data_IF_195104112096
#
_entry.id   IF_195104112096
#
_cell.length_a   1.000
_cell.length_b   1.000
_cell.length_c   1.000
_cell.angle_alpha   90.00
_cell.angle_beta   90.00
_cell.angle_gamma   90.00
#
_symmetry.space_group_name_H-M   'P 1'
#
loop_
_entity.id
_entity.type
_entity.pdbx_description
1 polymer ?
#
# COMPACT_ATOMS: atom_id res chain seq x y z
N UNK A 1 -23.24 -9.22 58.09
CA UNK A 1 -23.34 -9.11 56.62
C UNK A 1 -22.04 -8.20 56.00
N UNK A 2 -22.49 -6.78 56.47
CA UNK A 2 -21.39 -6.24 55.38
C UNK A 2 -19.72 -6.17 55.13
N UNK A 3 -19.47 -6.90 56.36
CA UNK A 3 -18.10 -6.84 55.94
C UNK A 3 -17.33 -7.88 55.54
N UNK A 4 -18.26 -9.22 55.11
CA UNK A 4 -18.13 -10.37 54.47
C UNK A 4 -18.21 -10.21 52.59
N UNK A 5 -19.28 -8.70 52.30
CA UNK A 5 -19.58 -8.78 51.10
C UNK A 5 -17.99 -7.59 50.72
N UNK A 6 -17.26 -6.56 51.30
CA UNK A 6 -16.47 -5.84 50.78
C UNK A 6 -15.12 -6.71 50.96
N UNK A 7 -14.75 -7.93 51.96
CA UNK A 7 -13.85 -9.11 51.77
C UNK A 7 -13.82 -9.95 50.45
N UNK A 8 -14.68 -10.05 49.94
CA UNK A 8 -15.53 -10.89 48.77
C UNK A 8 -14.75 -9.81 47.63
N UNK A 9 -15.46 -8.71 47.30
CA UNK A 9 -14.87 -7.93 46.90
C UNK A 9 -13.46 -7.41 46.37
N UNK A 10 -13.12 -7.04 47.83
CA UNK A 10 -11.54 -6.83 47.61
C UNK A 10 -10.63 -8.12 47.27
N UNK A 11 -11.55 -9.05 47.82
CA UNK A 11 -10.42 -10.73 46.96
C UNK A 11 -10.86 -10.78 45.31
N UNK A 12 -12.05 -10.17 45.02
CA UNK A 12 -12.43 -10.53 43.60
C UNK A 12 -11.34 -9.27 42.86
N UNK A 13 -11.55 -8.25 43.13
CA UNK A 13 -10.13 -7.18 42.70
C UNK A 13 -8.66 -7.54 42.71
N UNK A 14 -8.37 -8.32 44.03
CA UNK A 14 -7.19 -8.32 43.77
C UNK A 14 -6.94 -9.92 43.66
N UNK A 15 -7.76 -10.41 42.55
CA UNK A 15 -7.59 -11.76 41.75
C UNK A 15 -7.90 -11.42 40.32
N UNK A 16 -8.33 -10.31 40.21
CA UNK A 16 -8.54 -9.34 38.97
C UNK A 16 -7.15 -9.07 38.63
N UNK A 17 -6.74 -8.23 39.56
CA UNK A 17 -4.86 -7.56 39.26
C UNK A 17 -4.28 -8.16 39.68
N UNK A 18 -4.37 -9.33 40.30
CA UNK A 18 -3.21 -11.08 40.27
C UNK A 18 -3.11 -11.78 38.56
N UNK A 19 -4.90 -11.53 38.02
CA UNK A 19 -4.79 -12.17 36.63
C UNK A 19 -4.26 -10.90 35.59
N UNK A 20 -4.39 -9.79 35.79
CA UNK A 20 -3.70 -9.22 34.88
C UNK A 20 -2.29 -8.80 35.11
N UNK A 21 -1.85 -9.13 35.90
CA UNK A 21 -0.40 -9.41 36.41
C UNK A 21 0.28 -10.79 35.87
N UNK A 22 -0.53 -11.54 35.81
CA UNK A 22 0.09 -13.04 35.02
C UNK A 22 -0.18 -13.40 34.08
N UNK A 23 -0.80 -12.20 32.87
CA UNK A 23 -1.28 -12.70 31.68
C UNK A 23 -0.37 -12.40 31.12
N UNK A 24 0.04 -13.66 29.86
CA UNK A 24 1.10 -13.37 29.46
C UNK A 24 1.11 -11.78 28.08
N UNK A 25 2.17 -11.54 27.87
CA UNK A 25 2.33 -10.44 26.98
C UNK A 25 1.21 -10.80 25.51
N UNK A 26 1.11 -12.22 24.85
CA UNK A 26 0.93 -12.57 24.12
C UNK A 26 -0.55 -12.22 24.54
N UNK A 27 -1.15 -12.82 25.60
CA UNK A 27 -2.43 -12.63 26.29
C UNK A 27 -3.12 -10.90 25.95
N UNK A 28 -2.31 -10.23 26.58
CA UNK A 28 -2.52 -8.74 26.33
C UNK A 28 -2.71 -8.19 25.14
N UNK A 29 -1.70 -9.08 23.94
CA UNK A 29 -1.30 -8.19 22.89
C UNK A 29 -2.97 -9.31 21.32
N UNK A 30 -3.16 -9.85 22.44
CA UNK A 30 -4.74 -10.60 21.60
C UNK A 30 -5.81 -10.21 21.77
N UNK A 31 -5.71 -9.80 23.27
CA UNK A 31 -6.75 -9.25 23.89
C UNK A 31 -7.13 -7.61 23.01
N UNK A 32 -6.17 -7.04 22.79
CA UNK A 32 -5.98 -5.34 22.20
C UNK A 32 -6.51 -5.95 20.70
N UNK A 33 -5.87 -6.54 20.05
CA UNK A 33 -6.22 -7.01 18.99
C UNK A 33 -7.96 -7.58 18.56
N UNK A 34 -8.02 -8.33 19.22
CA UNK A 34 -9.14 -8.58 19.73
C UNK A 34 -10.56 -7.25 19.67
N UNK A 35 -10.22 -6.56 20.68
CA UNK A 35 -11.43 -5.46 20.55
C UNK A 35 -10.82 -4.77 19.31
N UNK A 36 -9.57 -4.63 19.13
CA UNK A 36 -9.68 -3.09 17.70
C UNK A 36 -10.41 -3.95 16.47
N UNK A 37 -10.52 -5.26 16.19
CA UNK A 37 -11.06 -6.11 15.09
C UNK A 37 -11.92 -6.08 14.72
N UNK A 38 -12.52 -6.42 16.16
CA UNK A 38 -14.36 -6.10 16.57
C UNK A 38 -14.73 -4.41 16.08
N UNK A 39 -14.26 -4.01 16.35
CA UNK A 39 -14.65 -2.72 15.87
C UNK A 39 -14.51 -1.95 14.57
N UNK A 40 -12.93 -2.45 14.11
CA UNK A 40 -12.59 -1.35 12.56
C UNK A 40 -13.51 -2.66 11.67
N UNK A 41 -13.96 -4.41 11.86
CA UNK A 41 -14.26 -5.05 10.81
C UNK A 41 -15.75 -5.99 10.96
N UNK A 42 -16.45 -5.57 11.68
CA UNK A 42 -17.93 -5.91 12.10
C UNK A 42 -18.43 -6.89 11.19
N UNK A 43 -18.65 -7.13 10.14
CA UNK A 43 -18.35 -8.11 9.17
C UNK A 43 -18.27 -9.15 8.94
N UNK A 44 -17.08 -9.15 9.68
CA UNK A 44 -15.96 -10.82 9.48
C UNK A 44 -16.38 -11.56 10.91
N UNK A 45 -16.81 -12.78 10.60
CA UNK A 45 -16.89 -13.78 11.59
C UNK A 45 -16.41 -13.81 12.40
N UNK A 46 -16.52 -14.19 14.04
CA UNK A 46 -15.51 -14.35 15.27
C UNK A 46 -14.18 -15.21 15.00
N UNK A 47 -15.07 -16.55 14.28
CA UNK A 47 -13.83 -17.62 13.45
C UNK A 47 -12.47 -16.86 12.76
N UNK A 48 -13.14 -16.10 11.78
CA UNK A 48 -12.22 -15.57 10.99
C UNK A 48 -11.29 -14.28 12.04
N UNK A 49 -12.12 -13.10 12.89
CA UNK A 49 -10.91 -12.68 13.76
C UNK A 49 -10.14 -13.32 14.45
N UNK A 50 -10.56 -14.04 14.87
CA UNK A 50 -9.58 -15.23 15.68
C UNK A 50 -8.40 -15.72 15.28
N UNK A 51 -8.71 -15.92 13.77
CA UNK A 51 -7.39 -16.98 12.82
C UNK A 51 -6.97 -15.68 12.26
N UNK A 52 -7.23 -14.62 12.63
CA UNK A 52 -6.40 -13.29 11.98
C UNK A 52 -5.79 -12.58 12.89
N UNK A 53 -5.73 -12.71 14.27
CA UNK A 53 -5.10 -12.63 15.56
C UNK A 53 -4.14 -13.64 15.48
N UNK A 54 -4.68 -14.81 15.63
CA UNK A 54 -3.46 -16.08 15.82
C UNK A 54 -2.52 -16.10 14.93
N UNK A 55 -2.63 -15.56 13.13
CA UNK A 55 -1.86 -15.30 11.88
C UNK A 55 -0.98 -13.83 12.73
N UNK A 56 -1.08 -12.93 13.29
CA UNK A 56 -0.73 -11.62 13.77
C UNK A 56 0.42 -11.80 14.62
N UNK A 57 -0.20 -12.28 15.69
CA UNK A 57 0.90 -13.34 16.87
C UNK A 57 2.06 -14.06 16.55
N UNK A 58 1.83 -14.74 15.24
CA UNK A 58 2.50 -16.01 14.95
C UNK A 58 2.37 -17.46 16.05
N UNK A 59 3.48 -18.25 15.16
CA UNK A 59 3.24 -19.36 15.79
C UNK A 59 3.92 -19.96 17.08
N UNK A 60 4.88 -18.87 17.44
CA UNK A 60 5.91 -18.71 18.49
C UNK A 60 5.39 -17.41 19.64
N UNK A 61 4.03 -17.55 19.81
CA UNK A 61 3.10 -16.22 20.75
C UNK A 61 4.06 -16.20 22.04
N UNK A 62 4.37 -17.68 22.22
CA UNK A 62 5.11 -17.51 23.80
C UNK A 62 6.55 -16.62 24.00
N UNK A 63 7.44 -16.70 22.68
CA UNK A 63 8.35 -16.22 22.41
C UNK A 63 8.22 -14.61 22.52
N UNK A 64 7.39 -14.13 22.71
CA UNK A 64 6.95 -12.52 23.25
C UNK A 64 6.98 -12.14 24.50
N UNK A 65 7.02 -12.76 25.08
CA UNK A 65 7.13 -12.83 26.60
C UNK A 65 8.36 -12.79 26.98
N UNK A 66 9.62 -13.07 26.44
CA UNK A 66 11.01 -13.21 26.46
C UNK A 66 11.97 -11.48 25.77
N UNK A 67 11.02 -10.91 25.13
CA UNK A 67 11.55 -10.28 24.31
C UNK A 67 11.52 -8.75 25.22
N UNK A 68 12.39 -7.48 25.16
CA UNK A 68 13.01 -6.92 25.90
C UNK A 68 11.87 -5.89 25.16
N UNK A 69 11.81 -4.68 26.06
CA UNK A 69 10.76 -3.77 25.79
C UNK A 69 10.91 -3.00 24.85
N UNK A 70 11.75 -2.59 23.74
CA UNK A 70 12.25 -2.12 22.57
C UNK A 70 11.81 -3.58 21.30
N UNK A 71 12.47 -4.22 22.07
CA UNK A 71 11.89 -5.60 20.85
C UNK A 71 10.76 -6.07 20.96
N UNK A 72 9.44 -5.52 21.95
CA UNK A 72 8.66 -5.94 22.30
C UNK A 72 7.65 -4.78 21.35
N UNK A 73 8.33 -3.42 21.21
CA UNK A 73 7.62 -2.40 20.68
C UNK A 73 7.74 -2.49 19.58
N UNK A 74 8.75 -3.07 19.10
CA UNK A 74 9.16 -3.40 17.04
C UNK A 74 8.28 -4.41 17.09
N UNK A 75 7.94 -5.86 17.38
CA UNK A 75 7.10 -6.42 17.27
C UNK A 75 6.21 -6.27 16.91
N UNK A 76 5.08 -5.05 18.07
CA UNK A 76 3.94 -4.76 18.25
C UNK A 76 3.65 -3.59 16.51
N UNK A 77 4.90 -3.29 15.98
CA UNK A 77 4.70 -2.33 14.57
C UNK A 77 4.69 -3.52 13.42
N UNK A 78 5.77 -4.72 13.71
CA UNK A 78 5.53 -5.65 12.45
C UNK A 78 3.93 -6.17 12.35
N UNK A 79 3.38 -6.26 13.60
CA UNK A 79 1.94 -6.96 13.70
C UNK A 79 1.29 -5.31 13.00
N UNK A 80 1.47 -4.13 13.23
CA UNK A 80 0.56 -3.44 12.77
C UNK A 80 0.64 -2.95 11.05
N UNK A 81 1.94 -2.99 10.79
CA UNK A 81 2.51 -3.43 9.45
C UNK A 81 1.60 -4.25 8.83
N UNK A 82 1.87 -5.76 9.04
CA UNK A 82 1.41 -7.02 8.73
C UNK A 82 -0.36 -6.92 8.49
N UNK A 83 -1.04 -6.07 9.63
CA UNK A 83 -2.72 -5.70 9.52
C UNK A 83 -3.11 -4.44 8.64
N UNK A 84 -2.27 -3.67 8.27
CA UNK A 84 -2.23 -2.65 7.10
C UNK A 84 -2.19 -3.33 5.95
N UNK A 85 -1.32 -4.31 5.70
CA UNK A 85 -1.12 -4.61 4.41
C UNK A 85 -2.79 -5.41 3.98
N UNK A 86 -3.12 -6.74 5.14
CA UNK A 86 -4.20 -7.11 4.76
C UNK A 86 -5.41 -6.60 4.72
N UNK A 87 -5.60 -5.52 5.61
CA UNK A 87 -6.95 -4.76 5.38
C UNK A 87 -6.80 -4.09 4.17
N UNK A 88 -5.95 -3.51 3.97
CA UNK A 88 -5.77 -2.32 2.72
C UNK A 88 -6.07 -2.77 1.25
N UNK A 89 -5.50 -4.53 1.32
CA UNK A 89 -5.07 -4.71 -0.21
C UNK A 89 -5.86 -6.26 -0.22
N UNK A 90 -6.39 -6.68 0.49
CA UNK A 90 -6.95 -8.43 0.86
C UNK A 90 -7.98 -8.75 1.11
N UNK A 91 -8.29 -8.15 2.15
CA UNK A 91 -9.20 -8.44 3.58
C UNK A 91 -10.53 -7.75 2.42
N UNK A 92 -11.75 -8.58 2.52
CA UNK A 92 -12.95 -8.15 1.63
C UNK A 92 -12.86 -8.77 -0.07
N UNK A 93 -11.64 -8.62 -0.73
CA UNK A 93 -11.25 -8.86 -1.83
C UNK A 93 -11.68 -9.84 -2.24
N UNK A 94 -11.88 -10.51 -3.75
CA UNK A 94 -11.99 -11.22 -4.38
C UNK A 94 -10.27 -11.71 -4.69
N UNK A 95 -10.17 -13.45 -4.71
CA UNK A 95 -9.36 -14.05 -4.90
C UNK A 95 -8.14 -13.68 -6.27
N UNK A 96 -8.84 -13.24 -7.26
CA UNK A 96 -8.43 -12.45 -8.39
C UNK A 96 -7.82 -11.52 -8.35
N UNK A 97 -8.70 -10.11 -7.93
CA UNK A 97 -8.05 -9.22 -7.46
C UNK A 97 -7.28 -8.97 -6.37
N UNK A 98 -7.00 -9.80 -5.72
CA UNK A 98 -6.12 -10.03 -4.33
C UNK A 98 -4.82 -10.12 -5.10
N UNK A 99 -4.65 -10.98 -5.99
CA UNK A 99 -3.30 -11.52 -6.66
C UNK A 99 -3.17 -10.42 -7.54
N UNK A 100 -3.84 -9.72 -8.34
CA UNK A 100 -3.38 -8.54 -9.14
C UNK A 100 -3.41 -7.85 -8.07
N UNK A 101 -3.12 -7.61 -6.91
CA UNK A 101 -3.04 -6.56 -6.50
C UNK A 101 -1.70 -6.73 -5.88
N UNK A 102 -1.16 -7.88 -5.18
CA UNK A 102 0.29 -8.66 -5.13
C UNK A 102 0.90 -8.81 -6.44
N UNK A 103 0.36 -8.63 -7.41
CA UNK A 103 1.41 -8.63 -8.60
C UNK A 103 2.14 -7.37 -8.92
N UNK A 104 0.81 -6.58 -8.57
CA UNK A 104 0.85 -4.90 -9.32
C UNK A 104 1.81 -4.25 -8.10
N UNK A 105 1.50 -4.80 -7.04
CA UNK A 105 2.57 -3.85 -5.75
C UNK A 105 4.45 -4.64 -5.95
N UNK A 106 4.00 -6.14 -6.20
CA UNK A 106 5.59 -6.23 -5.98
C UNK A 106 6.04 -6.00 -7.40
N UNK A 107 5.44 -5.77 -8.56
CA UNK A 107 5.86 -5.67 -10.05
C UNK A 107 6.19 -3.95 -9.74
N UNK A 108 5.86 -2.99 -9.12
CA UNK A 108 6.42 -1.99 -9.17
C UNK A 108 7.70 -1.27 -8.30
N UNK A 109 7.87 -2.28 -6.96
CA UNK A 109 8.95 -2.26 -6.67
C UNK A 109 10.39 -2.42 -7.58
N UNK A 110 10.03 -3.46 -8.69
CA UNK A 110 11.15 -4.01 -9.63
C UNK A 110 11.18 -3.08 -10.27
N UNK A 111 10.32 -2.44 -11.00
CA UNK A 111 10.33 -1.67 -12.02
C UNK A 111 10.46 -0.08 -11.55
N UNK A 112 10.74 0.28 -10.58
CA UNK A 112 11.55 1.14 -10.33
C UNK A 112 12.77 1.48 -9.94
N UNK A 113 13.57 0.40 -10.15
CA UNK A 113 14.85 0.18 -10.41
C UNK A 113 15.12 0.09 -11.81
N UNK A 114 15.72 1.71 -12.22
CA UNK A 114 15.90 2.09 -13.98
C UNK A 114 17.03 1.16 -14.04
N UNK A 115 18.10 0.53 -13.67
CA UNK A 115 18.80 -0.90 -14.06
C UNK A 115 17.61 -2.26 -14.21
N UNK A 116 16.66 -2.36 -13.75
CA UNK A 116 16.21 -3.47 -14.28
C UNK A 116 15.09 -2.96 -15.00
N UNK A 117 14.30 -1.85 -15.15
CA UNK A 117 13.87 -1.38 -16.79
C UNK A 117 15.16 -1.53 -18.00
N UNK A 118 16.32 -0.94 -17.60
CA UNK A 118 17.45 -0.60 -18.70
C UNK A 118 17.64 -2.37 -19.27
N UNK A 119 17.48 -3.24 -18.78
CA UNK A 119 18.03 -5.06 -18.85
C UNK A 119 16.90 -5.42 -19.21
N UNK A 120 15.55 -5.04 -19.26
CA UNK A 120 14.29 -5.09 -19.73
C UNK A 120 14.11 -4.90 -21.69
N UNK A 121 14.16 -4.02 -21.28
CA UNK A 121 14.67 -2.90 -22.56
C UNK A 121 15.69 -3.62 -23.50
N UNK A 122 17.13 -4.18 -22.94
CA UNK A 122 18.03 -5.06 -23.67
C UNK A 122 17.96 -6.33 -23.96
N UNK A 123 16.75 -7.03 -23.25
CA UNK A 123 16.46 -8.03 -23.18
C UNK A 123 16.28 -8.61 -24.96
N UNK A 124 16.68 -9.56 -25.06
CA UNK A 124 16.42 -10.33 -26.75
C UNK A 124 15.10 -10.74 -26.57
N UNK A 125 14.72 -11.64 -25.38
CA UNK A 125 13.54 -11.69 -25.32
C UNK A 125 12.11 -11.23 -25.19
N UNK A 126 12.02 -10.34 -25.82
CA UNK A 126 10.99 -9.30 -25.65
C UNK A 126 9.71 -9.72 -25.75
N UNK A 127 9.28 -11.06 -25.84
CA UNK A 127 7.73 -11.39 -24.94
C UNK A 127 7.74 -11.96 -24.12
N UNK A 128 9.18 -11.89 -22.81
CA UNK A 128 8.60 -12.18 -21.08
C UNK A 128 8.46 -10.77 -21.03
N UNK A 129 7.54 -10.50 -20.73
CA UNK A 129 7.28 -9.17 -19.12
C UNK A 129 7.98 -9.05 -17.83
N UNK A 130 8.27 -8.40 -17.41
CA UNK A 130 8.39 -8.15 -15.73
C UNK A 130 7.77 -9.17 -14.76
N UNK A 131 6.45 -8.80 -15.23
CA UNK A 131 5.28 -9.33 -14.33
C UNK A 131 5.75 -11.34 -14.52
N UNK A 132 5.54 -11.52 -16.09
CA UNK A 132 6.29 -13.37 -16.16
C UNK A 132 7.26 -13.70 -15.23
N UNK A 133 8.33 -13.13 -15.10
CA UNK A 133 9.44 -13.24 -14.56
C UNK A 133 9.25 -13.08 -12.97
N UNK A 134 8.25 -12.00 -12.61
CA UNK A 134 7.99 -11.58 -10.94
C UNK A 134 6.98 -12.99 -10.89
N UNK A 135 6.26 -13.27 -11.20
CA UNK A 135 5.12 -14.39 -11.09
C UNK A 135 5.83 -16.28 -11.14
N UNK A 136 7.09 -16.42 -11.66
CA UNK A 136 8.20 -16.78 -11.35
C UNK A 136 9.03 -17.13 -10.25
N UNK A 137 9.55 -15.71 -9.79
CA UNK A 137 10.21 -15.32 -8.73
C UNK A 137 9.08 -15.92 -7.51
N UNK A 138 8.18 -15.43 -7.76
CA UNK A 138 7.06 -15.75 -6.49
C UNK A 138 6.71 -17.61 -6.26
N UNK A 139 6.80 -17.81 -7.48
CA UNK A 139 6.18 -19.63 -7.35
C UNK A 139 7.62 -19.86 -6.54
N UNK A 140 8.74 -19.76 -7.32
CA UNK A 140 10.07 -20.48 -6.69
C UNK A 140 10.06 -20.09 -5.46
N UNK A 141 9.57 -18.93 -4.64
CA UNK A 141 9.57 -18.83 -3.29
C UNK A 141 8.66 -19.28 -2.85
N UNK A 142 7.15 -19.29 -3.35
CA UNK A 142 5.98 -20.58 -2.40
C UNK A 142 6.77 -21.72 -2.35
N UNK A 143 7.44 -22.45 -3.47
CA UNK A 143 8.03 -23.95 -3.55
C UNK A 143 9.37 -24.11 -2.58
N UNK A 144 10.39 -23.19 -1.81
CA UNK A 144 11.47 -23.42 -1.97
C UNK A 144 11.74 -22.78 -1.06
N UNK A 145 11.64 -21.46 -0.67
CA UNK A 145 11.52 -20.77 0.63
C UNK A 145 10.92 -21.48 2.10
N UNK A 146 11.94 -21.50 2.96
CA UNK A 146 11.54 -22.82 4.31
C UNK A 146 10.62 -22.15 5.33
N UNK A 147 11.18 -20.63 4.92
CA UNK A 147 9.79 -19.73 6.09
C UNK A 147 8.74 -19.67 5.46
N UNK A 148 8.57 -19.25 4.28
CA UNK A 148 7.17 -19.32 3.94
C UNK A 148 6.24 -20.52 3.27
N UNK A 149 7.24 -21.36 3.42
CA UNK A 149 6.73 -22.98 3.80
C UNK A 149 5.96 -23.35 4.89
N UNK A 150 6.81 -22.40 5.72
CA UNK A 150 6.25 -22.85 7.41
C UNK A 150 4.85 -21.90 7.79
N UNK A 151 5.25 -20.73 7.27
CA UNK A 151 4.19 -19.82 7.36
C UNK A 151 2.75 -20.06 6.83
N UNK A 152 2.99 -21.04 5.39
CA UNK A 152 1.70 -21.24 5.20
C UNK A 152 1.14 -22.58 5.58
N UNK A 153 2.05 -23.70 6.23
CA UNK A 153 1.94 -24.46 7.09
C UNK A 153 0.68 -24.27 8.60
N UNK A 154 1.81 -23.00 9.08
CA UNK A 154 0.50 -22.26 10.30
C UNK A 154 -0.86 -21.69 9.78
N UNK A 155 -0.50 -21.04 8.42
CA UNK A 155 -1.82 -20.26 8.06
C UNK A 155 -3.00 -21.51 7.80
N UNK A 156 -2.68 -22.72 7.34
CA UNK A 156 -3.30 -23.86 6.95
C UNK A 156 -3.99 -24.54 8.54
N UNK A 157 -3.12 -24.35 9.07
CA UNK A 157 -3.36 -24.37 11.11
C UNK A 157 -4.77 -23.41 11.41
N UNK A 158 -4.23 -22.70 11.29
CA UNK A 158 -5.05 -21.65 12.12
C UNK A 158 -6.44 -20.98 11.20
N UNK A 159 -6.63 -20.75 10.10
CA UNK A 159 -7.64 -20.45 8.92
C UNK A 159 -8.16 -21.58 8.50
N UNK A 160 -9.60 -21.66 8.98
CA UNK A 160 -10.38 -23.29 8.04
C UNK A 160 -10.54 -22.55 6.76
N UNK A 161 -11.80 -21.41 6.85
CA UNK A 161 -11.87 -20.83 5.18
C UNK A 161 -10.74 -20.68 4.37
N UNK A 162 -10.66 -21.27 3.20
CA UNK A 162 -9.97 -21.10 1.55
C UNK A 162 -9.83 -19.89 1.70
N UNK A 163 -10.55 -19.12 1.57
CA UNK A 163 -10.86 -17.94 1.06
C UNK A 163 -9.97 -17.01 2.19
N UNK A 164 -10.08 -17.31 2.94
CA UNK A 164 -9.03 -16.41 4.34
C UNK A 164 -7.79 -16.96 4.61
N UNK A 165 -7.56 -18.15 4.09
CA UNK A 165 -6.09 -18.50 3.71
C UNK A 165 -5.85 -18.12 2.88
N UNK A 166 -6.26 -17.81 1.72
CA UNK A 166 -5.51 -17.36 0.41
C UNK A 166 -5.22 -15.36 0.72
N UNK A 167 -6.43 -15.11 1.67
CA UNK A 167 -6.13 -13.42 1.99
C UNK A 167 -4.60 -13.48 3.00
N UNK A 168 -4.45 -14.41 3.54
CA UNK A 168 -3.63 -14.57 4.73
C UNK A 168 -2.12 -14.13 3.79
N UNK A 169 -2.01 -15.10 3.11
CA UNK A 169 -0.80 -15.91 2.44
C UNK A 169 -0.44 -14.53 1.24
N UNK A 170 -1.50 -14.08 0.91
CA UNK A 170 -0.89 -12.81 -0.23
C UNK A 170 -0.28 -11.86 0.69
N UNK A 171 -0.94 -11.54 1.80
CA UNK A 171 -0.26 -10.63 3.07
C UNK A 171 1.00 -10.64 3.37
N UNK A 172 1.13 -12.26 3.98
CA UNK A 172 2.48 -13.02 3.71
C UNK A 172 3.48 -12.70 3.36
N UNK A 173 3.22 -12.91 1.99
CA UNK A 173 4.35 -13.58 1.04
C UNK A 173 4.53 -11.74 0.38
N UNK A 174 3.86 -10.67 0.11
CA UNK A 174 3.83 -8.95 0.10
C UNK A 174 4.86 -8.71 1.47
N UNK A 175 4.42 -9.20 2.29
CA UNK A 175 5.52 -8.26 3.77
C UNK A 175 6.79 -9.15 3.63
N UNK A 176 6.95 -10.39 3.62
CA UNK A 176 7.98 -11.02 3.05
C UNK A 176 8.92 -10.35 2.02
N UNK A 177 8.54 -10.23 0.86
CA UNK A 177 9.11 -9.48 0.11
C UNK A 177 10.11 -8.40 0.06
N UNK A 178 8.95 -7.77 0.59
CA UNK A 178 9.52 -6.20 0.94
C UNK A 178 10.47 -6.20 2.74
N UNK A 179 10.34 -7.15 3.22
CA UNK A 179 11.83 -7.02 4.33
C UNK A 179 12.93 -6.88 3.53
N UNK A 180 13.70 -5.59 4.28
CA UNK A 180 15.16 -5.01 3.72
C UNK A 180 15.93 -6.25 4.05
N UNK A 181 17.11 -6.24 2.78
CA UNK A 181 18.61 -7.60 2.59
C UNK A 181 19.23 -6.20 2.32
N UNK A 182 20.10 -5.44 3.42
CA UNK A 182 20.94 -4.00 2.96
C UNK A 182 20.30 -3.37 2.17
N UNK A 183 19.28 -2.71 2.61
CA UNK A 183 18.74 -1.62 2.16
C UNK A 183 17.81 -1.86 1.43
N UNK A 184 17.73 -3.00 0.82
CA UNK A 184 16.91 -3.26 -0.49
C UNK A 184 16.18 -4.07 -0.50
N UNK A 185 14.89 -4.86 -1.15
CA UNK A 185 13.25 -5.51 -0.06
C UNK A 185 14.41 -6.78 -1.02
N UNK A 186 14.35 -8.15 0.06
CA UNK A 186 14.03 -8.70 -0.57
C UNK A 186 13.89 -9.78 -1.92
N UNK A 187 12.82 -8.81 -2.44
CA UNK A 187 12.29 -9.58 -4.16
C UNK A 187 13.27 -9.20 -4.80
N UNK A 188 14.12 -8.19 -4.82
CA UNK A 188 14.83 -7.41 -5.45
C UNK A 188 16.46 -8.67 -5.71
N UNK A 189 16.43 -8.84 -4.41
CA UNK A 189 17.96 -10.13 -4.52
C UNK A 189 17.42 -11.27 -4.91
N UNK A 190 16.28 -11.92 -5.09
CA UNK A 190 15.26 -13.33 -5.76
C UNK A 190 15.39 -12.76 -6.80
N UNK A 191 15.09 -11.57 -7.20
CA UNK A 191 14.53 -11.52 -8.83
C UNK A 191 15.87 -11.51 -9.73
N UNK A 192 16.99 -10.69 -9.17
CA UNK A 192 18.33 -10.87 -9.82
C UNK A 192 19.02 -12.38 -9.71
N UNK A 193 18.62 -12.95 -8.45
CA UNK A 193 19.59 -13.89 -8.78
C UNK A 193 18.59 -15.55 -9.22
N UNK A 194 17.58 -15.06 -9.90
CA UNK A 194 16.45 -16.02 -10.61
C UNK A 194 17.33 -15.93 -12.03
N UNK A 195 17.28 -14.03 -12.53
CA UNK A 195 17.85 -13.60 -13.99
C UNK A 195 19.04 -14.16 -14.01
N UNK A 196 19.75 -14.48 -13.05
CA UNK A 196 21.63 -15.10 -13.24
C UNK A 196 21.22 -16.34 -13.24
N UNK A 197 20.42 -17.12 -12.90
CA UNK A 197 20.12 -18.69 -13.23
C UNK A 197 19.48 -19.07 -14.30
N UNK A 198 18.19 -18.20 -14.43
CA UNK A 198 18.01 -18.45 -16.28
C UNK A 198 19.06 -18.00 -17.23
N UNK A 199 19.78 -17.03 -16.98
CA UNK A 199 20.61 -17.06 -18.27
C UNK A 199 21.74 -18.34 -18.41
N UNK A 200 21.76 -19.07 -17.26
CA UNK A 200 23.18 -19.94 -17.06
C UNK A 200 22.84 -20.92 -18.05
N UNK A 201 21.10 -21.55 -18.13
CA UNK A 201 20.13 -22.68 -18.57
C UNK A 201 20.02 -22.38 -19.98
N UNK A 202 20.51 -21.58 -20.86
CA UNK A 202 20.28 -21.18 -22.30
C UNK A 202 21.46 -21.44 -22.98
N UNK A 203 21.77 -22.20 -23.98
CA UNK A 203 22.90 -22.04 -25.02
C UNK A 203 22.37 -20.85 -26.07
N UNK A 204 23.09 -19.71 -25.82
CA UNK A 204 23.96 -18.65 -26.89
C UNK A 204 24.40 -17.68 -25.78
N UNK A 205 25.64 -17.99 -26.01
CA UNK A 205 26.63 -16.28 -25.59
C UNK A 205 26.14 -15.03 -26.49
N UNK A 206 25.58 -14.18 -24.89
CA UNK A 206 25.73 -12.67 -25.88
C UNK A 206 26.42 -11.90 -24.72
N UNK A 207 26.77 -10.84 -25.27
CA UNK A 207 27.67 -9.51 -24.23
C UNK A 207 26.93 -9.34 -23.27
N UNK A 208 26.13 -9.62 -22.56
CA UNK A 208 25.68 -9.13 -21.28
C UNK A 208 25.74 -9.57 -20.18
N UNK A 209 27.38 -10.14 -20.01
CA UNK A 209 28.44 -9.65 -18.69
C UNK A 209 28.02 -8.78 -18.02
N UNK A 210 28.54 -7.87 -18.50
CA UNK A 210 28.23 -6.46 -17.53
C UNK A 210 27.72 -5.96 -17.50
N UNK A 211 26.00 -6.07 -17.50
CA UNK A 211 25.21 -5.59 -17.13
C UNK A 211 24.69 -6.21 -15.94
N UNK A 212 24.69 -7.32 -15.97
CA UNK A 212 24.38 -8.25 -14.53
C UNK A 212 25.59 -8.09 -13.82
N UNK A 213 26.54 -7.94 -14.03
CA UNK A 213 27.97 -7.71 -12.82
C UNK A 213 27.82 -6.00 -12.58
N UNK A 214 27.01 -5.37 -13.36
CA UNK A 214 26.58 -3.70 -13.00
C UNK A 214 25.83 -3.44 -11.86
N UNK A 215 24.65 -4.70 -11.68
CA UNK A 215 23.72 -4.87 -11.23
C UNK A 215 23.94 -5.68 -9.92
N UNK A 216 24.82 -6.57 -10.09
CA UNK A 216 25.51 -7.43 -9.09
C UNK A 216 26.08 -6.66 -7.95
N UNK A 217 27.58 -5.69 -8.86
CA UNK A 217 27.94 -5.50 -8.00
C UNK A 217 27.50 -4.28 -7.18
N UNK A 218 26.77 -3.28 -7.39
CA UNK A 218 25.56 -2.75 -6.71
C UNK A 218 25.00 -3.30 -5.18
N UNK A 219 24.88 -4.75 -5.68
CA UNK A 219 24.07 -6.07 -4.51
C UNK A 219 25.35 -6.28 -3.74
N UNK A 220 26.65 -5.94 -3.92
CA UNK A 220 27.89 -7.08 -3.75
C UNK A 220 28.79 -6.05 -3.18
N UNK A 221 28.69 -4.90 -3.56
CA UNK A 221 29.68 -4.16 -3.03
C UNK A 221 29.73 -3.95 -1.55
N UNK A 222 28.34 -3.79 -0.84
CA UNK A 222 28.17 -4.14 0.90
C UNK A 222 28.78 -5.15 1.26
N UNK A 223 29.67 -6.37 0.75
CA UNK A 223 30.32 -6.91 1.25
C UNK A 223 31.42 -6.91 2.14
N UNK A 224 30.95 -6.43 3.46
CA UNK A 224 31.89 -6.25 4.46
C UNK A 224 31.30 -6.86 5.73
N UNK A 225 31.12 -8.29 5.27
CA UNK A 225 31.72 -9.34 6.37
C UNK A 225 30.41 -9.55 7.53
N UNK A 226 29.56 -8.93 8.02
CA UNK A 226 28.34 -8.78 8.80
C UNK A 226 27.05 -9.98 8.01
N UNK A 227 27.41 -11.16 8.85
CA UNK A 227 26.05 -12.22 8.35
C UNK A 227 25.20 -11.32 9.42
N UNK A 228 24.14 -11.02 8.92
CA UNK A 228 23.08 -10.35 8.58
C UNK A 228 21.35 -11.33 9.38
N UNK A 229 21.51 -11.60 11.09
CA UNK A 229 20.50 -11.45 11.52
C UNK A 229 19.21 -11.13 10.84
N UNK A 230 18.58 -11.85 9.69
CA UNK A 230 16.94 -12.13 9.02
C UNK A 230 15.50 -11.51 10.20
N UNK A 231 15.88 -11.39 11.04
CA UNK A 231 15.32 -11.10 12.33
C UNK A 231 15.84 -10.05 13.22
N UNK A 232 16.79 -8.89 12.71
CA UNK A 232 16.68 -7.59 12.91
C UNK A 232 15.39 -7.25 12.97
N UNK A 233 14.66 -7.34 14.00
CA UNK A 233 13.30 -6.53 13.64
C UNK A 233 13.35 -4.81 13.40
N UNK A 234 14.37 -4.18 14.01
CA UNK A 234 14.68 -2.87 14.40
C UNK A 234 15.10 -2.22 12.54
N UNK A 235 16.04 -3.05 11.92
CA UNK A 235 16.52 -2.99 11.03
C UNK A 235 14.87 -2.78 9.75
N UNK A 236 14.33 -3.56 9.82
CA UNK A 236 12.58 -4.17 9.38
C UNK A 236 11.82 -3.03 9.76
N UNK A 237 12.24 -2.45 11.12
CA UNK A 237 11.06 -0.97 11.01
C UNK A 237 11.85 0.48 10.23
N UNK A 238 12.97 0.54 10.70
CA UNK A 238 13.63 1.68 9.73
C UNK A 238 13.53 1.91 8.13
N UNK A 239 13.81 0.40 7.63
CA UNK A 239 13.66 0.02 6.12
C UNK A 239 11.98 0.73 5.85
N UNK A 240 10.99 0.15 6.59
CA UNK A 240 9.60 0.42 6.17
C UNK A 240 9.14 1.81 6.12
N UNK A 241 9.79 2.59 7.00
CA UNK A 241 9.57 4.18 7.16
C UNK A 241 10.60 4.55 5.52
N UNK A 242 11.53 4.28 5.69
CA UNK A 242 12.44 4.75 4.55
C UNK A 242 12.09 4.35 3.12
N UNK A 243 11.29 3.15 2.80
CA UNK A 243 10.45 2.68 2.01
C UNK A 243 9.34 3.42 1.52
N UNK A 244 8.41 3.73 2.75
CA UNK A 244 7.21 4.45 2.46
C UNK A 244 7.45 5.86 1.89
N UNK A 245 8.60 6.47 2.44
CA UNK A 245 9.36 7.31 2.18
C UNK A 245 9.56 7.97 0.49
N UNK A 246 9.62 7.05 0.04
CA UNK A 246 10.87 6.71 -1.43
C UNK A 246 9.33 6.02 -1.98
N UNK A 247 8.39 5.32 -1.88
CA UNK A 247 7.18 5.38 -2.57
C UNK A 247 6.35 6.58 -2.93
N UNK A 248 6.32 7.37 -1.77
CA UNK A 248 5.58 8.30 -1.69
C UNK A 248 6.40 9.48 -2.91
N UNK A 249 7.51 9.42 -2.71
CA UNK A 249 8.40 10.19 -3.97
C UNK A 249 8.49 9.94 -5.08
N UNK A 250 8.75 8.42 -5.68
CA UNK A 250 8.62 7.71 -6.59
C UNK A 250 6.74 8.07 -7.61
N UNK A 251 6.24 7.43 -6.56
CA UNK A 251 4.06 8.31 -7.00
C UNK A 251 4.49 10.19 -7.31
N UNK A 252 4.46 10.36 -6.08
CA UNK A 252 4.86 12.12 -6.97
C UNK A 252 5.42 12.51 -8.63
N UNK A 253 6.72 11.49 -8.57
CA UNK A 253 7.34 12.32 -9.84
C UNK A 253 6.56 11.45 -10.90
N UNK A 254 6.17 10.01 -10.63
CA UNK A 254 5.26 9.56 -11.32
C UNK A 254 4.17 10.39 -11.83
N UNK A 255 3.32 11.04 -10.96
CA UNK A 255 2.20 11.95 -11.16
C UNK A 255 2.83 13.32 -12.17
N UNK A 256 3.70 13.74 -11.25
CA UNK A 256 4.41 14.84 -12.18
C UNK A 256 4.86 14.95 -13.36
N UNK A 257 4.99 14.15 -14.08
CA UNK A 257 5.70 13.52 -15.26
C UNK A 257 4.45 13.17 -16.24
N UNK A 258 3.22 12.75 -15.76
CA UNK A 258 1.95 11.83 -16.26
C UNK A 258 1.21 13.62 -16.42
N UNK A 259 1.12 14.15 -15.60
CA UNK A 259 0.33 15.63 -15.39
C UNK A 259 1.50 16.29 -16.23
N UNK A 260 2.31 16.51 -16.53
CA UNK A 260 3.03 17.33 -17.60
C UNK A 260 3.03 17.26 -18.94
N UNK A 261 2.91 15.69 -18.91
CA UNK A 261 2.86 15.13 -20.61
C UNK A 261 1.42 15.39 -20.84
N UNK A 262 0.19 15.62 -20.11
CA UNK A 262 -0.91 15.62 -20.44
C UNK A 262 -1.13 17.03 -20.26
N UNK A 263 -0.14 18.40 -19.70
CA UNK A 263 -0.72 19.82 -19.87
C UNK A 263 0.46 19.92 -21.63
N UNK A 264 1.48 19.02 -21.59
CA UNK A 264 2.08 19.53 -22.95
C UNK A 264 0.98 19.47 -24.43
N UNK A 265 0.09 18.27 -23.97
CA UNK A 265 -0.88 17.49 -24.95
C UNK A 265 -1.74 18.67 -25.25
N UNK A 266 -2.62 18.91 -23.86
CA UNK A 266 -3.07 19.74 -24.02
C UNK A 266 -3.20 21.31 -24.11
N UNK A 267 -2.52 21.45 -23.15
CA UNK A 267 -2.33 23.42 -23.09
C UNK A 267 -1.07 24.15 -23.53
N UNK A 268 -0.12 22.93 -24.29
CA UNK A 268 1.41 23.39 -25.00
C UNK A 268 2.26 23.32 -23.79
N UNK A 269 3.41 23.63 -24.43
CA UNK A 269 4.66 23.46 -23.17
C UNK A 269 4.93 24.45 -22.38
N UNK A 270 4.11 25.79 -22.78
CA UNK A 270 4.02 27.20 -21.60
C UNK A 270 3.64 26.10 -20.83
N UNK A 271 2.26 25.70 -20.52
CA UNK A 271 1.92 25.48 -19.21
C UNK A 271 2.97 23.94 -18.38
N UNK A 272 3.73 23.37 -18.91
CA UNK A 272 4.50 22.35 -18.25
C UNK A 272 5.58 23.29 -17.51
N UNK A 273 5.93 24.23 -18.78
CA UNK A 273 7.33 25.42 -17.69
C UNK A 273 7.31 25.82 -16.96
N UNK A 274 4.94 26.52 -16.44
CA UNK A 274 4.87 27.02 -15.49
C UNK A 274 4.51 25.94 -14.30
N UNK A 275 3.85 24.62 -14.33
CA UNK A 275 4.36 23.58 -13.54
C UNK A 275 5.67 23.34 -13.20
N UNK A 276 6.48 23.28 -13.82
CA UNK A 276 8.19 23.13 -13.25
C UNK A 276 8.47 24.31 -12.71
N UNK A 277 8.52 25.54 -12.78
CA UNK A 277 8.16 26.59 -11.86
C UNK A 277 7.63 26.92 -10.52
N UNK A 278 6.25 26.69 -11.01
CA UNK A 278 5.31 26.21 -9.77
C UNK A 278 5.88 25.32 -8.62
N UNK A 279 6.89 23.91 -9.39
CA UNK A 279 7.07 23.02 -7.66
C UNK A 279 7.64 22.88 -7.34
N UNK A 280 8.92 24.57 -7.74
CA UNK A 280 10.26 24.85 -7.61
C UNK A 280 9.97 26.10 -6.20
N UNK A 281 8.43 26.10 -6.09
CA UNK A 281 8.35 27.14 -5.20
C UNK A 281 8.15 28.68 -5.60
N UNK A 282 8.55 28.97 -6.76
CA UNK A 282 8.13 30.24 -7.25
C UNK A 282 7.16 30.88 -7.05
N UNK A 283 7.21 32.65 -6.77
CA UNK A 283 5.66 33.07 -6.61
C UNK A 283 5.24 33.30 -8.25
N UNK A 284 4.01 33.76 -8.38
CA UNK A 284 3.48 33.73 -9.79
C UNK A 284 4.28 35.24 -10.08
N UNK A 285 4.70 35.97 -10.05
CA UNK A 285 5.55 37.47 -10.26
C UNK A 285 7.24 36.63 -10.85
N UNK A 286 7.71 35.67 -9.91
CA UNK A 286 8.17 34.80 -10.44
C UNK A 286 8.50 34.12 -11.83
N UNK A 287 7.53 33.66 -11.75
CA UNK A 287 7.15 32.83 -12.83
C UNK A 287 6.82 33.83 -14.02
N UNK A 288 6.35 35.06 -14.32
CA UNK A 288 6.01 35.92 -14.66
C UNK A 288 7.31 36.57 -15.74
N UNK A 289 8.17 36.81 -14.70
CA UNK A 289 9.62 37.40 -15.06
C UNK A 289 9.93 36.52 -15.82
N UNK A 290 10.19 34.88 -14.95
CA UNK A 290 11.13 34.03 -15.75
C UNK A 290 10.69 33.34 -17.15
N UNK A 291 9.36 33.56 -17.57
CA UNK A 291 8.55 33.40 -19.14
C UNK A 291 8.61 33.97 -19.43
N UNK A 292 8.94 35.52 -19.40
CA UNK A 292 8.92 37.28 -20.13
C UNK A 292 7.02 37.24 -20.24
N UNK A 293 6.32 37.03 -19.43
CA UNK A 293 4.81 37.09 -19.65
C UNK A 293 4.12 38.36 -18.76
N UNK A 294 3.05 39.16 -19.01
CA UNK A 294 2.31 39.67 -18.33
C UNK A 294 1.94 38.91 -17.20
N UNK A 295 2.23 39.30 -15.81
CA UNK A 295 1.65 38.60 -14.79
C UNK A 295 0.18 38.36 -14.60
N UNK A 296 -0.82 39.13 -15.30
CA UNK A 296 -2.34 38.61 -15.87
C UNK A 296 -2.26 37.25 -16.51
N UNK A 297 -1.39 37.08 -17.53
CA UNK A 297 -1.41 35.75 -18.39
C UNK A 297 -1.10 34.88 -17.59
N UNK A 298 -0.24 35.12 -16.44
CA UNK A 298 -0.10 33.90 -15.38
C UNK A 298 -1.01 33.67 -14.45
N UNK A 299 -1.98 34.60 -13.63
CA UNK A 299 -2.66 33.81 -13.03
C UNK A 299 -3.88 33.08 -13.99
N UNK A 300 -4.13 34.07 -15.04
CA UNK A 300 -5.16 32.40 -16.11
C UNK A 300 -4.50 31.57 -16.34
N UNK A 301 -3.12 31.41 -16.95
CA UNK A 301 -2.79 30.14 -17.04
C UNK A 301 -3.06 29.45 -15.78
N UNK A 302 -2.41 29.59 -14.65
CA UNK A 302 -2.58 29.22 -13.33
C UNK A 302 -3.89 28.98 -13.08
N UNK A 303 -4.82 29.58 -13.42
CA UNK A 303 -6.29 29.01 -13.62
C UNK A 303 -7.11 27.80 -14.21
N UNK A 304 -6.26 28.01 -15.63
CA UNK A 304 -6.81 26.82 -16.31
C UNK A 304 -6.00 25.19 -16.18
N UNK A 305 -4.83 26.02 -15.26
CA UNK A 305 -3.79 24.44 -15.08
C UNK A 305 -5.21 24.04 -13.74
N UNK A 306 -4.89 24.85 -12.83
CA UNK A 306 -5.98 24.37 -11.45
C UNK A 306 -7.36 24.04 -12.22
N UNK A 307 -7.57 23.59 -13.14
CA UNK A 307 -9.29 23.57 -13.54
C UNK A 307 -8.50 21.86 -14.74
N UNK A 308 -7.55 22.12 -15.09
CA UNK A 308 -7.25 21.01 -15.89
C UNK A 308 -6.71 20.05 -14.70
N UNK A 309 -6.28 20.03 -13.86
CA UNK A 309 -5.68 19.20 -13.05
C UNK A 309 -7.03 19.04 -12.28
N UNK A 310 -7.48 19.55 -11.55
CA UNK A 310 -9.05 18.98 -10.56
C UNK A 310 -9.52 18.27 -11.34
N UNK A 311 -10.70 18.99 -12.43
CA UNK A 311 -11.58 18.11 -13.11
C UNK A 311 -11.73 17.76 -13.99
N UNK A 312 -10.18 17.33 -14.81
CA UNK A 312 -9.97 16.81 -15.46
C UNK A 312 -8.64 15.50 -15.70
N UNK A 313 -7.58 16.10 -15.13
CA UNK A 313 -6.72 14.62 -14.88
C UNK A 313 -6.93 14.00 -13.17
N UNK A 314 -7.28 14.79 -12.12
CA UNK A 314 -8.03 14.19 -11.37
C UNK A 314 -9.16 12.98 -11.06
N UNK A 315 -10.23 13.81 -12.38
CA UNK A 315 -11.18 12.67 -12.22
C UNK A 315 -11.51 12.06 -13.53
N UNK A 316 -11.29 12.51 -14.88
CA UNK A 316 -11.19 11.80 -15.85
C UNK A 316 -10.10 11.27 -16.64
N UNK A 317 -8.98 11.55 -16.37
CA UNK A 317 -7.65 11.39 -16.92
C UNK A 317 -7.30 10.31 -15.97
N UNK A 318 -6.70 10.13 -15.28
CA UNK A 318 -5.92 8.92 -14.44
C UNK A 318 -6.34 9.26 -12.89
N UNK A 319 -7.60 8.86 -12.70
CA UNK A 319 -8.14 9.17 -11.13
C UNK A 319 -7.30 8.20 -10.43
N UNK A 320 -7.12 6.43 -10.70
CA UNK A 320 -6.44 6.48 -9.40
C UNK A 320 -4.85 6.29 -9.42
N UNK A 321 -4.11 7.03 -10.71
CA UNK A 321 -3.09 7.70 -10.20
C UNK A 321 -2.86 8.71 -9.46
N UNK A 322 -3.91 9.70 -9.17
CA UNK A 322 -4.18 10.92 -8.47
C UNK A 322 -4.23 10.48 -6.86
N UNK A 323 -5.37 9.59 -6.95
CA UNK A 323 -5.80 8.69 -6.08
C UNK A 323 -4.74 8.46 -4.74
N UNK A 324 -4.15 7.29 -5.62
CA UNK A 324 -3.45 6.33 -4.68
C UNK A 324 -1.73 7.06 -4.57
N UNK A 325 -1.96 8.28 -5.07
CA UNK A 325 -0.81 9.19 -4.30
C UNK A 325 -1.22 10.23 -3.55
N UNK A 326 -2.40 10.89 -3.65
CA UNK A 326 -3.24 11.93 -2.32
C UNK A 326 -3.63 11.08 -1.11
N UNK A 327 -3.47 9.39 -1.58
CA UNK A 327 -4.27 8.44 -0.43
C UNK A 327 -5.29 8.58 -0.20
N UNK A 328 -6.48 9.11 -1.70
CA UNK A 328 -7.86 9.29 -1.40
C UNK A 328 -8.38 8.36 -1.89
N UNK A 329 -8.04 7.20 -2.51
CA UNK A 329 -9.09 6.13 -3.17
C UNK A 329 -10.34 6.52 -2.34
N UNK A 330 -11.27 5.93 -3.21
CA UNK A 330 -12.87 5.93 -2.44
C UNK A 330 -12.91 4.21 -1.98
N UNK A 331 -11.80 3.56 -2.57
CA UNK A 331 -11.85 2.21 -1.54
C UNK A 331 -10.99 1.83 -0.60
N UNK A 332 -9.67 2.21 -0.20
CA UNK A 332 -8.74 2.23 0.40
C UNK A 332 -8.70 3.34 1.28
N UNK A 333 -8.86 4.62 1.34
CA UNK A 333 -9.05 5.24 2.06
C UNK A 333 -10.29 6.85 2.52
N UNK A 334 -11.40 6.04 1.88
CA UNK A 334 -12.47 6.85 1.59
C UNK A 334 -12.47 8.07 1.51
N UNK A 335 -11.86 8.74 0.03
CA UNK A 335 -11.85 9.90 0.08
C UNK A 335 -10.66 11.00 0.24
N UNK A 336 -10.04 9.80 1.76
CA UNK A 336 -8.81 10.91 2.48
C UNK A 336 -9.73 11.28 3.53
N UNK A 337 -11.13 11.00 4.15
CA UNK A 337 -11.69 11.55 4.80
C UNK A 337 -11.27 10.49 6.40
N UNK A 338 -11.58 11.44 7.16
CA UNK A 338 -11.98 10.67 8.90
C UNK A 338 -13.70 10.33 8.64
N UNK A 339 -13.58 9.65 9.95
CA UNK A 339 -15.36 9.13 9.57
C UNK A 339 -16.30 10.24 10.03
N UNK A 340 -15.74 11.07 11.12
CA UNK A 340 -16.95 12.24 10.86
C UNK A 340 -16.55 13.41 9.86
N UNK A 341 -15.87 13.29 9.37
CA UNK A 341 -15.80 13.94 7.94
C UNK A 341 -16.68 13.47 6.89
N UNK A 342 -16.75 11.94 6.47
CA UNK A 342 -17.65 11.23 6.10
C UNK A 342 -18.73 11.33 6.49
N UNK A 343 -19.34 11.25 7.36
CA UNK A 343 -20.67 11.44 7.55
C UNK A 343 -21.46 12.77 7.38
N UNK A 344 -20.18 13.90 7.91
CA UNK A 344 -20.62 15.47 7.05
C UNK A 344 -20.82 15.76 5.18
N UNK A 345 -19.47 14.94 5.14
CA UNK A 345 -20.12 14.63 3.62
C UNK A 345 -21.17 13.99 3.15
N UNK A 346 -21.45 13.12 3.83
CA UNK A 346 -22.80 12.15 3.16
C UNK A 346 -23.78 12.95 3.56
N UNK A 347 -23.99 13.65 4.89
CA UNK A 347 -25.15 15.10 5.02
C UNK A 347 -25.18 16.11 3.98
N UNK A 348 -24.25 16.34 3.42
CA UNK A 348 -23.79 17.55 2.22
C UNK A 348 -24.64 16.58 1.52
N UNK A 349 -24.33 15.49 0.68
CA UNK A 349 -25.01 14.96 -0.73
C UNK A 349 -26.22 15.00 -0.73
N UNK A 350 -26.61 15.58 -1.99
CA UNK A 350 -27.75 14.84 -2.54
C UNK A 350 -28.22 13.71 -2.35
N UNK A 351 -29.43 12.98 -2.22
CA UNK A 351 -30.27 11.64 -2.34
C UNK A 351 -29.30 10.78 -3.61
N UNK A 352 -28.78 11.45 -5.12
CA UNK A 352 -28.63 10.99 -5.96
C UNK A 352 -27.16 10.94 -5.68
N UNK A 353 -26.66 11.68 -5.47
CA UNK A 353 -25.49 11.82 -4.93
C UNK A 353 -24.54 10.63 -4.21
N UNK A 354 -25.41 10.31 -3.07
CA UNK A 354 -25.51 9.13 -2.34
C UNK A 354 -25.16 8.38 -2.85
N UNK A 355 -26.71 8.07 -3.75
CA UNK A 355 -26.74 6.23 -4.27
C UNK A 355 -25.36 6.34 -5.14
N UNK A 356 -24.91 7.29 -6.20
CA UNK A 356 -23.32 7.09 -7.20
C UNK A 356 -22.81 6.52 -6.21
N UNK A 357 -22.26 7.00 -4.89
CA UNK A 357 -21.36 7.00 -3.99
C UNK A 357 -21.13 5.80 -3.45
N UNK A 358 -22.42 5.31 -2.98
CA UNK A 358 -22.27 3.87 -2.35
C UNK A 358 -22.37 2.67 -3.00
N UNK A 359 -22.50 3.43 -4.66
CA UNK A 359 -22.48 2.10 -5.79
C UNK A 359 -21.25 1.86 -6.32
N UNK A 360 -20.66 3.43 -6.29
CA UNK A 360 -18.79 3.90 -6.55
C UNK A 360 -18.69 2.76 -5.66
N UNK A 361 -18.72 3.20 -3.83
CA UNK A 361 -17.81 2.20 -2.91
C UNK A 361 -18.07 0.92 -3.05
N UNK A 362 -19.12 0.08 -3.58
CA UNK A 362 -18.80 -1.63 -3.50
C UNK A 362 -18.76 -1.96 -4.86
N UNK A 363 -17.76 -0.62 -5.91
CA UNK A 363 -16.77 -1.18 -6.87
C UNK A 363 -17.77 -1.44 -7.99
N UNK A 364 -18.57 -0.53 -8.77
CA UNK A 364 -19.09 -0.61 -9.44
C UNK A 364 -18.62 0.65 -10.63
N UNK A 365 -18.26 -0.01 -11.92
CA UNK A 365 -17.76 1.09 -13.02
C UNK A 365 -19.20 2.11 -13.28
N UNK A 366 -18.67 3.08 -13.47
CA UNK A 366 -19.56 4.19 -13.85
C UNK A 366 -20.37 4.13 -15.22
N UNK A 367 -20.32 3.07 -15.72
CA UNK A 367 -21.24 2.75 -16.89
C UNK A 367 -22.27 1.68 -16.27
N UNK A 368 -21.78 1.12 -15.29
CA UNK A 368 -22.83 -0.29 -14.25
C UNK A 368 -23.51 0.69 -13.60
N UNK A 369 -23.23 1.71 -12.77
CA UNK A 369 -23.67 2.78 -12.04
C UNK A 369 -25.15 3.57 -12.89
N UNK A 370 -24.54 3.82 -14.09
CA UNK A 370 -25.55 4.04 -15.04
C UNK A 370 -26.24 3.79 -15.61
N UNK A 371 -26.24 2.54 -15.58
CA UNK A 371 -27.78 1.53 -16.13
C UNK A 371 -28.16 1.65 -14.79
N UNK A 372 -27.94 1.41 -13.51
CA UNK A 372 -28.79 0.93 -12.48
C UNK A 372 -29.52 1.72 -12.19
N UNK A 373 -29.09 3.23 -12.33
CA UNK A 373 -29.37 4.54 -11.56
C UNK A 373 -30.76 4.81 -12.82
N UNK A 374 -30.51 3.89 -13.54
CA UNK A 374 -31.37 4.59 -15.39
C UNK A 374 -30.77 5.99 -15.64
N UNK A 375 -29.43 6.49 -15.07
CA UNK A 375 -29.19 7.59 -15.74
C UNK A 375 -28.12 7.33 -16.66
N UNK A 376 -27.95 9.33 -17.90
CA UNK A 376 -26.86 8.87 -18.99
C UNK A 376 -25.05 8.98 -18.39
N UNK A 377 -24.03 8.08 -18.51
CA UNK A 377 -22.63 8.16 -18.20
C UNK A 377 -22.39 9.86 -17.96
N UNK A 378 -22.84 10.23 -18.31
CA UNK A 378 -21.90 12.17 -18.49
C UNK A 378 -23.22 12.81 -17.08
N UNK A 379 -24.18 12.45 -16.88
CA UNK A 379 -25.16 13.09 -15.70
C UNK A 379 -24.50 11.97 -14.56
N UNK A 380 -23.88 10.63 -14.30
CA UNK A 380 -23.52 10.41 -13.42
C UNK A 380 -21.71 10.65 -12.86
N UNK A 381 -20.96 11.32 -14.18
CA UNK A 381 -19.72 11.53 -13.81
C UNK A 381 -19.67 13.12 -13.54
N UNK A 382 -20.79 14.07 -13.74
CA UNK A 382 -21.43 15.13 -13.10
C UNK A 382 -21.16 15.06 -11.45
N UNK A 383 -22.44 14.46 -10.86
CA UNK A 383 -22.88 14.12 -9.92
C UNK A 383 -21.57 13.57 -9.31
N UNK A 384 -20.77 12.42 -9.35
CA UNK A 384 -19.34 12.24 -9.25
C UNK A 384 -18.62 13.04 -8.88
N UNK A 385 -18.44 14.25 -9.87
CA UNK A 385 -17.17 15.22 -9.92
C UNK A 385 -17.38 16.15 -8.07
N UNK A 386 -19.50 16.46 -8.45
CA UNK A 386 -19.83 16.76 -7.03
C UNK A 386 -19.41 16.47 -5.90
N UNK A 387 -19.60 15.09 -5.63
CA UNK A 387 -19.24 14.03 -4.73
C UNK A 387 -17.70 14.52 -4.17
N UNK A 388 -16.86 14.73 -5.58
CA UNK A 388 -14.89 14.55 -5.12
C UNK A 388 -14.84 15.88 -4.39
N UNK A 389 -15.54 16.81 -5.81
CA UNK A 389 -14.97 18.23 -5.10
C UNK A 389 -15.64 18.16 -3.09
N UNK A 390 -16.71 17.94 -3.32
CA UNK A 390 -16.85 18.50 -1.65
C UNK A 390 -16.28 17.72 -0.57
N UNK A 391 -15.91 16.30 -1.07
CA UNK A 391 -14.82 15.89 -0.13
C UNK A 391 -13.63 16.39 -0.07
N UNK A 392 -12.79 16.97 -1.24
CA UNK A 392 -11.71 17.90 -1.09
C UNK A 392 -11.86 19.30 -0.45
N UNK A 393 -13.30 20.04 -0.52
CA UNK A 393 -12.97 21.11 0.14
C UNK A 393 -13.39 20.58 1.90
N UNK A 394 -13.95 19.46 2.16
CA UNK A 394 -13.93 19.61 3.77
C UNK A 394 -12.23 18.87 3.55
N UNK A 395 -11.57 18.57 3.10
CA UNK A 395 -9.82 17.95 3.65
C UNK A 395 -8.93 19.34 3.53
N UNK A 396 -9.20 20.34 2.68
CA UNK A 396 -8.80 21.40 2.88
C UNK A 396 -9.31 22.57 3.42
N UNK A 397 -10.01 21.99 4.12
CA UNK A 397 -10.94 23.40 5.64
C UNK A 397 -10.38 23.05 7.21
N UNK A 398 -9.15 22.12 6.66
CA UNK A 398 -8.06 22.04 7.84
C UNK A 398 -7.05 23.08 7.54
#
# INVERSE_FOLDING_TARGET
>A
MRQMGVVMQTLKQGFEERNLAMATEAEKLAQFWRKRLAAECPEQNVAAIESIILWLLGRDAQRLDLLNPKELEIAKQAMEYRWKILSQRYLGVGRERAYRNLITRLGSLVTLRNKIQTWIALSRDRQRGVLDVLQEVIQELLQNDTYIQQQMAYIAEVALDKRLKDTLLFATVEEYCLRPVRNQPLLVYRFVNYLRRSQRGGLTQVPGGDLVRLVSEEVLTDDNDNRVNLVDNQAIAEYQEAQQIEEQQALRQTVQQEFANYLQENLGTEAVEWLKLYLQGKTQDEIAKKLNKPIKEIYRLREKISYHAVRVFALKGKPELVDNWLAISLQENNLGLTQNQWQELYEKLSPIARQILDLRKSGNSTEAVAQQLNLKQHQVMGEWTKVYLAAQAIRTQE
#
